data_IF_296248335561
#
_entry.id   IF_296248335561
#
_cell.length_a   1.000
_cell.length_b   1.000
_cell.length_c   1.000
_cell.angle_alpha   90.00
_cell.angle_beta   90.00
_cell.angle_gamma   90.00
#
_symmetry.space_group_name_H-M   'P 1'
#
loop_
_entity.id
_entity.type
_entity.pdbx_description
1 polymer ?
#
# COMPACT_ATOMS: atom_id res chain seq x y z
N UNK A 1 29.14 45.37 -22.55
CA UNK A 1 28.21 45.06 -21.62
C UNK A 1 27.21 45.47 -21.07
N UNK A 2 26.14 45.29 -21.17
CA UNK A 2 24.69 45.71 -20.57
C UNK A 2 24.80 45.18 -19.26
N UNK A 3 23.98 46.09 -18.51
CA UNK A 3 23.61 46.15 -16.65
C UNK A 3 22.34 46.55 -16.45
N UNK A 4 21.42 46.02 -15.36
CA UNK A 4 19.80 46.44 -15.09
C UNK A 4 20.36 47.23 -13.86
N UNK A 5 19.89 48.38 -13.45
CA UNK A 5 19.99 49.04 -12.08
C UNK A 5 18.18 48.85 -11.83
N UNK A 6 17.90 48.65 -10.92
CA UNK A 6 16.59 48.73 -10.12
C UNK A 6 16.33 50.69 -9.58
N UNK A 7 15.16 50.88 -9.47
CA UNK A 7 14.90 52.20 -8.73
C UNK A 7 15.77 52.56 -7.74
N UNK A 8 16.11 51.75 -6.90
CA UNK A 8 16.79 52.53 -6.01
C UNK A 8 18.54 51.99 -6.29
N UNK A 9 18.74 51.75 -7.51
CA UNK A 9 20.01 51.71 -8.21
C UNK A 9 21.06 50.78 -7.76
N UNK A 10 20.23 49.67 -7.61
CA UNK A 10 21.22 48.36 -7.09
C UNK A 10 21.17 47.84 -8.33
N UNK A 11 22.39 47.12 -8.54
CA UNK A 11 22.84 46.68 -9.62
C UNK A 11 22.16 44.80 -9.35
N UNK A 12 21.13 44.48 -10.56
CA UNK A 12 20.76 43.36 -10.33
C UNK A 12 21.80 41.97 -11.24
N UNK A 13 21.71 40.83 -10.04
CA UNK A 13 22.72 39.91 -10.50
C UNK A 13 22.05 38.82 -10.40
N UNK A 14 22.63 37.53 -11.61
CA UNK A 14 21.53 36.29 -11.53
C UNK A 14 20.55 36.50 -11.49
N UNK A 15 19.65 36.89 -12.32
CA UNK A 15 18.13 36.84 -12.37
C UNK A 15 18.13 37.52 -13.51
N UNK A 16 16.57 37.57 -14.02
CA UNK A 16 15.25 37.65 -15.00
C UNK A 16 15.19 39.26 -15.03
N UNK A 17 15.39 39.96 -16.00
CA UNK A 17 14.75 41.31 -15.70
C UNK A 17 13.72 41.08 -17.14
N UNK A 18 12.69 40.51 -17.30
CA UNK A 18 11.95 40.38 -17.93
C UNK A 18 11.98 39.09 -18.62
N UNK A 19 12.90 39.43 -20.16
CA UNK A 19 13.02 38.38 -20.94
C UNK A 19 14.07 38.44 -20.83
N UNK A 20 15.45 39.31 -20.62
CA UNK A 20 16.48 39.19 -20.08
C UNK A 20 17.62 38.81 -19.23
N UNK A 21 18.62 38.03 -19.34
CA UNK A 21 18.92 37.28 -17.90
C UNK A 21 20.26 38.16 -17.94
N UNK A 22 20.82 38.34 -16.58
CA UNK A 22 21.86 39.25 -16.20
C UNK A 22 22.74 37.47 -15.35
N UNK A 23 23.98 38.09 -15.21
CA UNK A 23 24.43 36.71 -14.67
C UNK A 23 25.34 37.71 -13.20
N UNK A 24 26.13 36.53 -12.63
CA UNK A 24 26.01 37.14 -11.39
C UNK A 24 27.62 38.20 -11.22
N UNK A 25 27.45 38.70 -12.19
CA UNK A 25 28.06 40.11 -12.70
C UNK A 25 27.38 41.10 -12.54
N UNK A 26 26.32 40.86 -12.98
CA UNK A 26 24.81 41.99 -13.68
C UNK A 26 25.15 42.12 -15.18
N UNK A 27 26.01 41.03 -15.30
CA UNK A 27 26.28 41.62 -17.11
C UNK A 27 24.92 40.61 -18.06
N UNK A 28 24.26 41.37 -19.13
CA UNK A 28 23.65 41.03 -19.75
C UNK A 28 24.24 39.54 -20.32
N UNK A 29 23.12 38.83 -20.55
CA UNK A 29 23.63 37.74 -21.18
C UNK A 29 23.23 37.41 -22.47
N UNK A 30 23.46 37.64 -24.01
CA UNK A 30 22.51 37.65 -25.04
C UNK A 30 22.24 36.27 -25.41
N UNK A 31 21.01 36.41 -25.74
CA UNK A 31 20.79 34.26 -26.38
C UNK A 31 19.76 34.27 -25.19
N UNK A 32 20.64 33.94 -23.89
CA UNK A 32 20.16 33.63 -22.79
C UNK A 32 18.43 32.91 -22.82
N UNK A 33 17.85 32.23 -23.10
CA UNK A 33 16.17 31.76 -23.40
C UNK A 33 15.79 31.11 -21.77
N UNK A 34 14.77 31.82 -21.47
CA UNK A 34 14.27 31.63 -20.09
C UNK A 34 13.66 30.30 -20.27
N UNK A 35 13.84 29.44 -19.10
CA UNK A 35 13.41 28.10 -19.16
C UNK A 35 12.02 28.12 -18.49
N UNK A 36 11.01 27.93 -19.71
CA UNK A 36 9.47 27.64 -18.94
C UNK A 36 9.62 25.88 -19.07
N UNK A 37 9.30 26.07 -17.19
CA UNK A 37 9.17 24.48 -16.91
C UNK A 37 7.99 24.20 -17.16
N UNK A 38 7.49 22.53 -17.54
CA UNK A 38 6.31 22.23 -17.82
C UNK A 38 6.57 21.06 -18.73
N UNK A 39 5.09 20.54 -19.38
CA UNK A 39 5.13 19.58 -19.96
C UNK A 39 5.69 19.65 -21.63
N UNK A 40 6.69 18.78 -21.86
CA UNK A 40 7.05 18.64 -23.61
C UNK A 40 6.75 17.91 -24.50
N UNK A 41 6.21 18.00 -25.42
CA UNK A 41 6.06 16.95 -26.46
C UNK A 41 7.48 16.55 -27.31
N UNK A 42 7.82 15.37 -27.26
CA UNK A 42 9.30 15.23 -28.10
C UNK A 42 8.96 13.45 -28.76
N UNK A 43 9.07 13.92 -29.81
CA UNK A 43 8.74 12.42 -31.03
C UNK A 43 7.30 12.03 -30.74
N UNK A 44 6.15 12.44 -30.01
CA UNK A 44 5.48 11.88 -29.93
C UNK A 44 5.02 11.60 -28.41
N UNK A 45 6.38 11.69 -27.67
CA UNK A 45 6.39 10.84 -26.69
C UNK A 45 6.27 12.43 -25.17
N UNK A 46 5.59 12.24 -24.29
CA UNK A 46 5.48 13.33 -23.25
C UNK A 46 6.82 13.35 -22.24
N UNK A 47 7.34 14.42 -21.84
CA UNK A 47 8.66 14.64 -20.86
C UNK A 47 7.60 15.88 -20.03
N UNK A 48 8.44 15.42 -19.48
CA UNK A 48 8.57 17.15 -18.35
C UNK A 48 9.94 17.78 -17.95
N UNK A 49 9.91 19.68 -18.46
CA UNK A 49 11.21 20.17 -18.46
C UNK A 49 11.18 20.58 -16.95
N UNK A 50 12.19 21.07 -16.26
CA UNK A 50 12.30 21.28 -14.92
C UNK A 50 12.79 22.99 -15.12
N UNK A 51 12.51 23.93 -13.90
CA UNK A 51 13.28 25.40 -13.87
C UNK A 51 14.64 25.25 -14.74
N UNK A 52 15.63 24.48 -13.93
CA UNK A 52 16.86 24.35 -14.30
C UNK A 52 17.07 23.91 -15.99
N UNK A 53 16.25 23.61 -16.61
CA UNK A 53 16.18 23.14 -18.04
C UNK A 53 16.30 22.24 -18.49
N UNK A 54 16.15 21.10 -17.41
CA UNK A 54 16.78 19.66 -17.48
C UNK A 54 15.49 18.89 -17.66
N UNK A 55 15.48 17.73 -18.09
CA UNK A 55 14.11 16.87 -17.98
C UNK A 55 14.25 15.78 -17.16
N UNK A 56 13.22 15.65 -16.49
CA UNK A 56 13.10 14.83 -15.52
C UNK A 56 13.11 13.09 -16.25
N UNK A 57 14.21 12.41 -15.22
CA UNK A 57 14.54 11.04 -15.50
C UNK A 57 14.22 10.30 -14.64
N UNK A 58 14.24 9.06 -14.86
CA UNK A 58 14.23 7.86 -13.36
C UNK A 58 13.46 8.13 -12.33
N UNK A 59 12.73 8.92 -12.33
CA UNK A 59 11.93 9.27 -10.93
C UNK A 59 10.38 9.90 -11.19
N UNK A 60 9.87 9.73 -9.77
CA UNK A 60 8.46 9.94 -9.44
C UNK A 60 8.36 11.35 -9.71
N UNK A 61 7.55 11.92 -10.18
CA UNK A 61 6.93 13.92 -10.31
C UNK A 61 5.53 13.44 -9.58
N UNK A 62 5.64 14.70 -8.68
CA UNK A 62 4.25 15.44 -8.46
C UNK A 62 3.87 16.82 -9.27
N UNK A 63 2.60 16.56 -10.40
CA UNK A 63 2.01 17.73 -10.72
C UNK A 63 1.13 17.82 -10.68
N UNK A 64 0.22 19.32 -9.84
CA UNK A 64 -0.92 19.57 -9.68
C UNK A 64 -1.89 18.50 -8.90
N UNK A 65 -1.00 17.53 -7.92
CA UNK A 65 -1.53 16.43 -6.82
C UNK A 65 -1.56 15.18 -7.67
N UNK A 66 -0.97 15.02 -9.02
CA UNK A 66 -0.95 13.61 -9.20
C UNK A 66 0.28 12.66 -9.81
N UNK A 67 0.50 12.01 -9.55
CA UNK A 67 2.15 11.42 -9.47
C UNK A 67 2.45 10.96 -10.78
N UNK A 68 3.76 11.32 -11.60
CA UNK A 68 3.79 10.50 -13.10
C UNK A 68 5.55 9.96 -12.07
N UNK A 69 5.46 8.73 -13.17
CA UNK A 69 7.00 8.27 -13.59
C UNK A 69 7.59 8.43 -15.28
N UNK A 70 9.04 8.54 -14.89
CA UNK A 70 9.58 8.95 -16.20
C UNK A 70 11.03 8.04 -16.18
N UNK A 71 10.98 7.26 -17.08
CA UNK A 71 12.10 6.47 -17.80
C UNK A 71 13.73 6.95 -17.37
N UNK A 72 14.72 6.31 -17.99
CA UNK A 72 15.41 6.80 -17.72
C UNK A 72 16.29 7.68 -19.18
N UNK A 73 15.30 7.88 -19.82
CA UNK A 73 15.34 8.41 -21.17
C UNK A 73 14.55 10.12 -21.06
N UNK A 74 13.50 9.72 -20.17
CA UNK A 74 13.03 11.00 -19.59
C UNK A 74 11.48 11.17 -20.02
N UNK A 75 11.03 10.11 -20.74
CA UNK A 75 9.93 10.04 -20.80
C UNK A 75 8.90 9.48 -19.87
N UNK A 76 7.87 10.30 -19.93
CA UNK A 76 6.55 9.82 -19.06
C UNK A 76 6.07 8.39 -19.70
N UNK A 77 5.92 7.60 -18.46
CA UNK A 77 5.23 6.27 -18.66
C UNK A 77 4.16 5.99 -18.71
N UNK A 78 3.02 5.04 -18.82
CA UNK A 78 1.84 4.97 -19.09
C UNK A 78 1.72 3.49 -18.66
N UNK A 79 0.79 2.95 -18.76
CA UNK A 79 0.18 1.30 -18.62
C UNK A 79 1.36 0.29 -17.16
N UNK A 80 1.29 -0.48 -17.09
CA UNK A 80 2.02 -1.37 -16.28
C UNK A 80 3.42 -0.61 -15.77
N UNK A 81 3.78 -0.50 -14.36
CA UNK A 81 4.86 -0.49 -13.89
C UNK A 81 5.14 -1.56 -12.67
N UNK A 82 6.14 -1.99 -13.06
CA UNK A 82 7.01 -2.61 -11.84
C UNK A 82 7.77 -2.32 -11.11
N UNK A 83 8.22 -1.94 -9.93
CA UNK A 83 9.09 -1.30 -9.55
C UNK A 83 9.22 -1.69 -7.83
N UNK A 84 10.40 -1.94 -7.31
CA UNK A 84 10.29 -2.50 -6.17
C UNK A 84 9.84 -3.48 -5.76
N UNK A 85 9.52 -4.51 -6.84
CA UNK A 85 7.96 -5.70 -5.75
C UNK A 85 6.88 -4.90 -6.03
N UNK A 86 6.71 -4.02 -6.42
CA UNK A 86 5.29 -3.20 -6.41
C UNK A 86 4.88 -3.39 -7.81
N UNK A 87 3.12 -3.28 -8.19
CA UNK A 87 2.50 -3.01 -9.57
C UNK A 87 2.09 -1.79 -8.98
N UNK A 88 2.51 -0.94 -9.84
CA UNK A 88 1.44 0.19 -10.53
C UNK A 88 0.76 0.70 -11.71
N UNK A 89 -0.28 1.40 -11.86
CA UNK A 89 -0.85 1.20 -13.48
C UNK A 89 -0.75 2.83 -13.67
N UNK A 90 -0.31 3.53 -14.93
CA UNK A 90 -0.58 4.54 -15.14
C UNK A 90 -1.42 5.03 -16.58
N UNK A 91 -2.69 5.99 -16.59
CA UNK A 91 -3.45 5.76 -17.26
C UNK A 91 -2.05 6.56 -18.74
N UNK A 92 -3.57 6.73 -19.84
CA UNK A 92 -2.54 7.37 -21.17
C UNK A 92 -2.30 8.51 -21.19
N UNK A 93 -2.93 9.01 -20.07
CA UNK A 93 -2.14 10.48 -19.66
C UNK A 93 -0.74 10.80 -19.22
N UNK A 94 -0.52 9.57 -18.56
CA UNK A 94 0.50 9.54 -17.40
C UNK A 94 0.23 9.99 -16.06
N UNK A 95 -0.70 9.42 -15.52
CA UNK A 95 -1.42 10.01 -14.36
C UNK A 95 -1.17 8.26 -13.75
N UNK A 96 -0.95 8.41 -12.34
CA UNK A 96 -1.07 7.15 -11.89
C UNK A 96 -2.31 6.99 -11.51
N UNK A 97 -2.80 5.47 -11.15
CA UNK A 97 -4.11 5.09 -10.84
C UNK A 97 -4.12 5.51 -9.23
N UNK A 98 -4.73 5.49 -8.10
CA UNK A 98 -5.25 5.54 -7.18
C UNK A 98 -6.22 5.09 -6.40
N UNK A 99 -6.11 4.93 -5.13
CA UNK A 99 -7.39 4.31 -4.37
C UNK A 99 -8.99 4.39 -5.08
N UNK A 100 -8.85 3.46 -5.85
CA UNK A 100 -9.93 3.18 -6.98
C UNK A 100 -9.43 1.93 -7.80
N UNK A 101 -10.77 0.89 -8.56
CA UNK A 101 -10.52 -0.07 -9.26
C UNK A 101 -10.55 0.48 -10.89
N UNK A 102 -9.87 0.20 -11.57
CA UNK A 102 -9.60 0.00 -12.71
C UNK A 102 -9.67 -1.08 -13.47
N UNK A 103 -10.45 -1.57 -14.70
CA UNK A 103 -10.40 -2.02 -15.68
C UNK A 103 -9.33 -2.03 -16.79
N UNK A 104 -8.75 -3.19 -16.99
CA UNK A 104 -7.53 -2.98 -17.75
C UNK A 104 -7.82 -4.13 -18.59
N UNK A 105 -7.68 -4.14 -19.72
CA UNK A 105 -7.87 -5.71 -20.76
C UNK A 105 -8.60 -6.65 -20.40
N UNK A 106 -9.73 -6.34 -19.68
CA UNK A 106 -10.61 -7.01 -19.75
C UNK A 106 -10.73 -7.64 -18.28
N UNK A 107 -10.00 -7.22 -17.26
CA UNK A 107 -9.60 -7.74 -15.88
C UNK A 107 -9.84 -6.68 -15.32
N UNK A 108 -9.91 -6.54 -13.47
CA UNK A 108 -10.56 -5.55 -12.97
C UNK A 108 -9.31 -5.50 -11.56
N UNK A 109 -8.64 -4.51 -11.72
CA UNK A 109 -7.58 -4.25 -10.16
C UNK A 109 -8.17 -3.28 -9.09
N UNK A 110 -7.28 -3.35 -8.30
CA UNK A 110 -7.62 -2.22 -7.07
C UNK A 110 -6.18 -1.73 -6.92
N UNK A 111 -5.89 -0.50 -6.57
CA UNK A 111 -5.01 0.31 -6.66
C UNK A 111 -5.07 1.01 -5.31
N UNK A 112 -4.48 0.74 -4.69
CA UNK A 112 -4.51 1.62 -3.00
C UNK A 112 -4.07 3.03 -3.41
N UNK A 113 -4.20 3.69 -2.20
CA UNK A 113 -4.04 5.37 -1.81
C UNK A 113 -2.53 5.50 -2.13
N UNK A 114 -1.22 4.36 -1.96
CA UNK A 114 0.52 4.88 -2.82
C UNK A 114 0.07 4.04 -4.43
N UNK A 115 -0.95 4.12 -4.83
CA UNK A 115 -0.99 3.30 -6.34
C UNK A 115 -0.58 1.61 -6.78
N UNK A 116 -0.31 1.15 -4.98
CA UNK A 116 0.16 -0.23 -5.61
C UNK A 116 -1.22 -1.54 -5.60
N UNK A 117 -1.10 -1.87 -6.48
CA UNK A 117 -1.98 -2.97 -7.06
C UNK A 117 -2.42 -4.12 -5.71
N UNK A 118 -3.38 -4.32 -5.47
CA UNK A 118 -3.71 -5.06 -4.35
C UNK A 118 -3.68 -6.22 -4.86
N UNK A 119 -2.93 -7.21 -4.37
CA UNK A 119 -3.13 -8.69 -4.32
C UNK A 119 -3.45 -9.78 -4.00
N UNK A 120 -4.09 -11.13 -3.82
CA UNK A 120 -4.22 -11.98 -2.52
C UNK A 120 -4.85 -11.45 -1.66
N UNK A 121 -5.95 -10.66 -1.69
CA UNK A 121 -6.42 -9.88 -0.72
C UNK A 121 -8.34 -8.99 -1.07
N UNK A 122 -8.51 -9.12 0.11
CA UNK A 122 -10.57 -8.61 0.32
C UNK A 122 -9.79 -7.63 -0.23
N UNK A 123 -10.79 -6.51 -0.76
CA UNK A 123 -11.09 -4.92 -0.97
C UNK A 123 -12.56 -5.20 -0.38
N UNK A 124 -13.04 -4.21 0.51
CA UNK A 124 -14.58 -4.79 1.11
C UNK A 124 -14.71 -6.29 1.04
N UNK A 125 -15.69 -6.27 -0.14
CA UNK A 125 -16.42 -8.28 -0.38
C UNK A 125 -15.82 -8.35 -1.97
N UNK A 126 -14.84 -7.77 -2.65
CA UNK A 126 -14.17 -7.85 -3.37
C UNK A 126 -13.01 -8.80 -3.28
N UNK A 127 -12.94 -9.95 -3.80
CA UNK A 127 -11.62 -10.61 -4.09
C UNK A 127 -10.78 -10.49 -4.83
N UNK A 128 -9.14 -10.28 -4.90
CA UNK A 128 -8.03 -10.45 -5.87
C UNK A 128 -7.43 -11.13 -6.24
N UNK A 129 -6.83 -11.76 -7.00
CA UNK A 129 -6.02 -13.33 -6.99
C UNK A 129 -4.58 -12.81 -6.79
N UNK A 130 -3.81 -13.37 -6.89
CA UNK A 130 -2.58 -13.58 -6.65
C UNK A 130 -1.86 -12.71 -7.56
N UNK A 131 -2.45 -12.32 -8.78
CA UNK A 131 -1.92 -11.63 -10.18
C UNK A 131 -2.44 -10.02 -9.45
N UNK A 132 -3.87 -9.88 -8.71
CA UNK A 132 -3.79 -8.71 -8.93
C UNK A 132 -5.98 -8.59 -9.59
N UNK A 133 -5.65 -9.56 -10.18
CA UNK A 133 -7.21 -9.36 -10.95
C UNK A 133 -8.27 -9.90 -9.83
N UNK A 134 -9.21 -9.16 -10.14
CA UNK A 134 -10.90 -9.31 -9.34
C UNK A 134 -11.20 -10.68 -9.35
N UNK A 135 -12.09 -11.32 -8.58
CA UNK A 135 -12.36 -13.02 -8.80
C UNK A 135 -13.89 -12.69 -8.58
N UNK A 136 -14.56 -12.49 -9.38
CA UNK A 136 -16.03 -12.47 -9.53
C UNK A 136 -16.59 -13.83 -8.93
N UNK A 137 -17.65 -13.20 -8.20
CA UNK A 137 -18.42 -14.56 -7.03
C UNK A 137 -18.05 -14.95 -6.62
N UNK A 138 -16.45 -14.55 -6.27
CA UNK A 138 -15.87 -15.25 -4.99
C UNK A 138 -16.54 -14.70 -3.86
N UNK A 139 -17.02 -15.60 -2.60
CA UNK A 139 -17.66 -14.95 -1.61
C UNK A 139 -16.60 -15.15 0.04
N UNK A 140 -16.76 -13.58 0.40
CA UNK A 140 -16.00 -13.02 1.53
C UNK A 140 -16.55 -14.82 2.51
N UNK A 141 -15.14 -15.29 3.26
CA UNK A 141 -15.53 -15.91 4.35
C UNK A 141 -16.17 -15.46 5.27
N UNK A 142 -17.45 -16.16 5.86
CA UNK A 142 -18.11 -15.51 6.86
C UNK A 142 -17.00 -16.77 8.00
N UNK A 143 -16.20 -15.24 9.13
CA UNK A 143 -16.07 -16.23 10.53
C UNK A 143 -16.89 -16.61 11.68
N UNK A 144 -16.20 -17.66 11.96
CA UNK A 144 -17.10 -18.10 13.08
C UNK A 144 -16.76 -19.19 12.89
N UNK A 145 -17.29 -20.51 14.12
CA UNK A 145 -17.32 -21.78 14.21
C UNK A 145 -17.87 -22.87 13.22
N UNK A 146 -17.22 -23.44 12.80
CA UNK A 146 -17.59 -24.60 12.05
C UNK A 146 -17.46 -26.04 12.55
N UNK A 147 -18.17 -27.38 12.78
CA UNK A 147 -17.92 -28.46 13.07
C UNK A 147 -17.91 -29.33 11.97
N UNK A 148 -16.80 -29.86 11.91
CA UNK A 148 -15.94 -30.88 10.93
C UNK A 148 -15.35 -32.07 11.40
N UNK A 149 -16.05 -32.94 11.02
CA UNK A 149 -15.94 -34.63 11.44
C UNK A 149 -16.26 -34.65 13.02
N UNK A 150 -17.01 -34.23 13.33
CA UNK A 150 -17.42 -34.40 15.40
C UNK A 150 -16.63 -32.96 15.84
N UNK A 151 -15.29 -32.37 15.11
CA UNK A 151 -14.55 -31.55 16.03
C UNK A 151 -14.85 -29.90 15.28
N UNK A 152 -15.14 -29.10 16.91
CA UNK A 152 -15.13 -27.69 16.13
C UNK A 152 -13.85 -27.05 15.76
N UNK A 153 -14.13 -26.21 14.50
CA UNK A 153 -12.74 -25.53 14.44
C UNK A 153 -13.20 -23.77 13.56
N UNK A 154 -12.66 -23.07 13.66
CA UNK A 154 -12.89 -21.52 13.72
C UNK A 154 -12.20 -20.91 12.41
N UNK A 155 -13.30 -20.70 11.90
CA UNK A 155 -13.23 -19.84 10.17
C UNK A 155 -12.49 -18.07 10.65
N UNK A 156 -11.32 -17.50 10.55
CA UNK A 156 -11.39 -16.41 10.80
C UNK A 156 -11.38 -15.48 9.65
N UNK A 157 -11.71 -13.87 9.83
CA UNK A 157 -12.01 -13.16 8.54
C UNK A 157 -11.15 -13.52 7.50
N UNK A 158 -10.09 -13.53 7.47
CA UNK A 158 -9.13 -14.03 6.26
C UNK A 158 -9.73 -15.08 5.54
N UNK A 159 -10.76 -16.39 6.08
CA UNK A 159 -11.62 -17.43 5.42
C UNK A 159 -10.43 -18.44 6.08
N UNK A 160 -9.51 -18.81 6.79
CA UNK A 160 -8.63 -19.74 7.12
C UNK A 160 -9.29 -20.29 8.36
N UNK A 161 -8.60 -21.54 8.82
CA UNK A 161 -8.56 -21.85 10.09
C UNK A 161 -7.74 -21.69 10.86
N UNK A 162 -8.44 -20.95 11.99
CA UNK A 162 -7.39 -20.73 13.60
C UNK A 162 -6.42 -22.09 13.53
N UNK A 163 -5.46 -21.93 13.50
CA UNK A 163 -4.59 -22.91 13.96
C UNK A 163 -3.04 -22.90 14.78
N UNK A 164 -2.71 -23.77 15.44
CA UNK A 164 -1.82 -23.61 16.50
C UNK A 164 -1.24 -22.21 16.86
N UNK A 165 -2.32 -21.76 17.61
CA UNK A 165 -2.60 -20.24 18.46
C UNK A 165 -3.71 -20.51 19.37
N UNK A 166 -3.44 -19.17 20.19
CA UNK A 166 -4.82 -18.65 20.76
C UNK A 166 -5.92 -17.99 19.96
N UNK A 167 -7.18 -17.83 19.98
CA UNK A 167 -7.72 -16.93 19.76
C UNK A 167 -8.73 -16.59 20.51
N UNK A 168 -9.27 -15.54 20.66
CA UNK A 168 -10.07 -14.68 21.20
C UNK A 168 -11.30 -14.92 20.77
N UNK A 169 -12.83 -15.56 21.45
CA UNK A 169 -13.62 -15.10 20.32
C UNK A 169 -14.84 -14.95 21.84
N UNK A 170 -15.49 -13.98 21.39
CA UNK A 170 -16.69 -13.12 22.32
C UNK A 170 -15.76 -13.04 23.39
N UNK A 171 -15.94 -13.01 25.02
CA UNK A 171 -15.12 -13.05 25.90
C UNK A 171 -14.14 -14.18 26.24
N UNK A 172 -14.25 -15.30 25.49
CA UNK A 172 -13.52 -16.46 26.06
C UNK A 172 -12.12 -16.72 24.89
N UNK A 173 -11.35 -17.22 25.12
CA UNK A 173 -10.19 -17.84 24.95
C UNK A 173 -10.07 -19.41 24.33
N UNK A 174 -9.76 -19.33 23.62
CA UNK A 174 -9.56 -21.23 22.65
C UNK A 174 -8.50 -20.98 22.17
N UNK A 175 -8.01 -22.33 22.29
CA UNK A 175 -6.55 -22.51 21.30
C UNK A 175 -7.16 -23.96 20.56
N UNK A 176 -6.14 -23.74 19.64
CA UNK A 176 -6.45 -24.42 17.86
C UNK A 176 -4.63 -25.31 17.97
N UNK A 177 -5.60 -26.45 17.55
CA UNK A 177 -4.55 -27.78 17.47
C UNK A 177 -3.58 -27.14 16.14
N UNK A 178 -2.42 -27.52 15.73
CA UNK A 178 -2.03 -27.44 14.12
C UNK A 178 -2.90 -28.17 13.07
N UNK A 179 -3.86 -29.36 13.43
CA UNK A 179 -4.78 -29.08 12.44
C UNK A 179 -5.72 -28.33 12.05
N UNK A 180 -6.05 -27.18 13.51
CA UNK A 180 -7.19 -26.21 13.48
C UNK A 180 -8.06 -26.73 13.91
N UNK A 181 -7.94 -28.15 14.68
CA UNK A 181 -9.27 -28.07 15.61
C UNK A 181 -9.23 -27.73 17.12
N UNK A 182 -10.49 -27.08 17.69
CA UNK A 182 -10.36 -26.09 18.57
C UNK A 182 -9.83 -27.92 20.14
N UNK A 183 -9.20 -27.40 20.75
CA UNK A 183 -8.63 -28.02 22.02
C UNK A 183 -9.51 -28.20 23.34
N UNK A 184 -9.88 -29.00 23.58
CA UNK A 184 -10.40 -29.12 25.32
C UNK A 184 -9.36 -29.97 26.13
N UNK A 185 -9.57 -29.54 27.67
CA UNK A 185 -9.44 -30.55 28.79
C UNK A 185 -7.79 -29.88 28.99
N UNK A 186 -7.05 -30.35 29.48
CA UNK A 186 -5.61 -29.87 30.17
C UNK A 186 -4.83 -29.60 28.60
N UNK A 187 -4.37 -28.66 28.53
CA UNK A 187 -3.09 -27.80 27.69
C UNK A 187 -1.69 -27.59 28.41
N UNK A 188 -1.00 -28.27 27.91
CA UNK A 188 0.65 -27.48 28.84
C UNK A 188 1.39 -27.17 27.41
N UNK A 189 1.54 -25.68 27.52
CA UNK A 189 2.24 -24.81 26.65
C UNK A 189 3.33 -23.75 27.25
N UNK A 190 4.64 -23.83 26.62
CA UNK A 190 5.07 -22.68 27.31
C UNK A 190 5.52 -23.07 29.19
N UNK A 191 5.92 -24.35 29.22
CA UNK A 191 5.89 -24.49 30.86
C UNK A 191 4.59 -24.11 31.56
N UNK A 192 3.41 -23.77 31.14
CA UNK A 192 2.38 -23.40 31.59
C UNK A 192 1.38 -24.31 31.30
N UNK A 193 0.41 -24.64 32.08
CA UNK A 193 -1.02 -25.50 32.14
C UNK A 193 -2.00 -24.60 32.19
N UNK A 194 -3.10 -24.83 31.39
CA UNK A 194 -4.33 -24.58 31.22
C UNK A 194 -5.27 -25.40 31.26
N UNK A 195 -6.60 -24.66 31.42
CA UNK A 195 -7.83 -25.90 31.42
C UNK A 195 -8.52 -25.15 30.18
N UNK A 196 -9.03 -26.17 29.96
CA UNK A 196 -10.40 -25.75 28.48
C UNK A 196 -11.47 -26.32 28.83
N UNK A 197 -12.67 -25.81 29.03
CA UNK A 197 -13.67 -26.79 28.86
C UNK A 197 -14.24 -27.80 27.81
N UNK A 198 -15.04 -28.29 28.45
CA UNK A 198 -15.81 -29.02 27.05
C UNK A 198 -16.45 -28.03 25.80
N UNK A 199 -16.73 -27.23 26.05
CA UNK A 199 -16.82 -25.91 25.31
C UNK A 199 -15.65 -25.44 24.47
N UNK A 200 -14.87 -25.57 25.03
CA UNK A 200 -13.12 -25.27 24.56
C UNK A 200 -12.93 -23.90 25.36
N UNK A 201 -13.88 -23.15 25.87
CA UNK A 201 -13.27 -21.84 26.10
C UNK A 201 -11.96 -22.29 27.36
N UNK A 202 -11.14 -21.29 27.97
CA UNK A 202 -10.13 -21.25 28.66
C UNK A 202 -10.79 -20.48 30.05
N UNK A 203 -10.32 -21.79 31.17
CA UNK A 203 -10.59 -20.93 32.13
C UNK A 203 -9.89 -20.20 33.12
N UNK A 204 -10.21 -19.11 33.95
CA UNK A 204 -9.49 -18.29 34.40
C UNK A 204 -9.78 -17.57 35.39
N UNK A 205 -9.47 -17.06 36.43
CA UNK A 205 -9.76 -16.42 37.56
C UNK A 205 -10.70 -16.98 38.42
N UNK A 206 -10.67 -18.55 38.63
CA UNK A 206 -11.61 -18.96 39.37
C UNK A 206 -10.84 -20.50 40.07
N UNK A 207 -11.36 -21.15 41.07
CA UNK A 207 -11.62 -22.37 41.31
C UNK A 207 -12.57 -23.28 40.16
N UNK A 208 -11.29 -24.53 39.86
CA UNK A 208 -11.99 -25.70 38.49
C UNK A 208 -12.09 -26.62 40.07
N UNK A 209 -12.97 -27.91 39.86
CA UNK A 209 -12.73 -29.08 40.22
C UNK A 209 -12.50 -29.75 38.97
N UNK A 210 -11.78 -30.88 38.81
CA UNK A 210 -11.38 -31.56 37.72
C UNK A 210 -10.99 -32.77 38.49
N UNK A 211 -11.58 -33.82 38.22
CA UNK A 211 -11.11 -35.23 38.71
C UNK A 211 -10.91 -35.40 39.94
N UNK A 212 -11.69 -35.24 41.02
CA UNK A 212 -11.72 -35.13 42.39
C UNK A 212 -10.65 -34.23 42.61
N UNK A 213 -10.15 -33.24 42.30
CA UNK A 213 -8.98 -32.27 42.61
C UNK A 213 -9.59 -30.72 42.34
N UNK A 214 -9.16 -29.67 43.56
CA UNK A 214 -9.18 -28.72 42.72
C UNK A 214 -8.29 -27.35 42.70
N UNK A 215 -8.51 -27.31 41.91
CA UNK A 215 -7.38 -26.42 41.28
C UNK A 215 -7.85 -24.83 40.77
N UNK A 216 -7.15 -24.03 41.06
CA UNK A 216 -7.06 -22.39 40.78
C UNK A 216 -6.62 -21.71 39.33
N UNK A 217 -7.25 -20.66 38.47
CA UNK A 217 -6.47 -20.38 37.16
C UNK A 217 -6.36 -19.38 37.45
N UNK A 218 -5.35 -18.53 37.31
CA UNK A 218 -5.01 -16.91 37.61
C UNK A 218 -5.39 -16.56 35.81
N UNK A 219 -5.14 -15.46 35.70
CA UNK A 219 -5.60 -14.54 34.43
C UNK A 219 -3.76 -14.61 33.88
#
# INVERSE_FOLDING_TARGET
>A
KCYYFDVNGCMAADTWIGDYYVDANGAWIAGKQRVTPGWKSVSGRWKYLESNGEYVKSRWLLVKNIWYHFDANGYMQTGWLSLNSKWYYFESSGAMVTDRWRWINGKCYYFDNNGYMAANTWIGDYYVDSNGAWVKGKQKPTSGWKKISGRWKYVESNGNYAQSKWLQVGSSWYHFDANGYMQTGWLSLNNKWYYLESSGAMVTDRWRWINSKCYYFDN
#
